data_IF_642573431196
#
_entry.id   IF_642573431196
#
_cell.length_a   1.000
_cell.length_b   1.000
_cell.length_c   1.000
_cell.angle_alpha   90.00
_cell.angle_beta   90.00
_cell.angle_gamma   90.00
#
_symmetry.space_group_name_H-M   'P 1'
#
loop_
_entity.id
_entity.type
_entity.pdbx_description
1 polymer ?
#
# COMPACT_ATOMS: atom_id res chain seq x y z
N UNK A 1 24.88 -20.68 22.28
CA UNK A 1 25.14 -20.11 23.38
C UNK A 1 25.14 -18.82 22.24
N UNK A 2 25.44 -18.55 21.22
CA UNK A 2 25.24 -16.98 20.67
C UNK A 2 23.63 -16.31 20.98
N UNK A 3 23.03 -17.28 20.45
CA UNK A 3 21.44 -17.02 21.08
C UNK A 3 21.00 -16.44 22.43
N UNK A 4 21.74 -17.04 23.21
CA UNK A 4 21.33 -17.66 24.14
C UNK A 4 22.05 -16.20 25.24
N UNK A 5 23.38 -15.31 24.06
CA UNK A 5 23.58 -14.34 24.96
C UNK A 5 23.23 -12.86 24.34
N UNK A 6 22.04 -13.13 23.64
CA UNK A 6 21.10 -12.16 22.70
C UNK A 6 22.25 -11.78 21.20
N UNK A 7 22.97 -11.92 20.94
CA UNK A 7 23.92 -12.74 19.86
C UNK A 7 23.12 -12.36 18.86
N UNK A 8 23.49 -11.71 17.15
CA UNK A 8 22.85 -12.66 16.15
C UNK A 8 24.15 -12.36 15.15
N UNK A 9 24.57 -12.61 13.75
CA UNK A 9 25.45 -12.64 12.58
C UNK A 9 24.34 -12.22 11.90
N UNK A 10 25.18 -10.59 11.39
CA UNK A 10 25.39 -10.49 10.40
C UNK A 10 25.17 -11.12 9.02
N UNK A 11 24.36 -10.28 7.81
CA UNK A 11 24.82 -11.08 6.50
C UNK A 11 26.55 -11.15 6.22
N UNK A 12 27.40 -10.70 6.92
CA UNK A 12 29.14 -10.56 6.40
C UNK A 12 29.31 -11.56 7.85
N UNK A 13 28.69 -12.44 8.32
CA UNK A 13 29.01 -13.15 9.51
C UNK A 13 29.79 -12.56 10.67
N UNK A 14 29.64 -11.35 10.72
CA UNK A 14 29.87 -10.27 12.16
C UNK A 14 29.07 -10.73 13.06
N UNK A 15 29.52 -10.91 14.12
CA UNK A 15 28.47 -10.97 15.83
C UNK A 15 27.75 -9.39 15.61
N UNK A 16 26.25 -9.42 16.09
CA UNK A 16 25.98 -8.25 15.79
C UNK A 16 24.80 -8.67 17.36
N UNK A 17 24.68 -7.83 18.33
CA UNK A 17 23.79 -8.14 19.43
C UNK A 17 22.77 -8.22 18.35
N UNK A 18 21.41 -9.55 18.72
CA UNK A 18 20.23 -9.71 18.04
C UNK A 18 19.71 -8.53 18.70
N UNK A 19 19.37 -7.55 17.32
CA UNK A 19 18.03 -6.62 17.64
C UNK A 19 16.90 -7.67 17.95
N UNK A 20 16.25 -8.34 18.85
CA UNK A 20 15.55 -8.39 19.44
C UNK A 20 14.78 -7.39 19.58
N UNK A 21 13.79 -6.31 18.70
CA UNK A 21 12.66 -5.36 18.59
C UNK A 21 12.33 -5.69 19.89
N UNK A 22 13.34 -4.77 20.69
CA UNK A 22 12.04 -4.16 22.17
C UNK A 22 12.90 -3.09 22.68
N UNK A 23 12.72 -2.00 21.65
CA UNK A 23 13.13 -0.34 22.29
C UNK A 23 14.56 -0.34 22.86
N UNK A 24 14.99 -0.50 21.59
CA UNK A 24 16.67 0.30 21.84
C UNK A 24 16.24 1.50 22.01
N UNK A 25 15.81 1.97 22.79
CA UNK A 25 15.75 3.61 23.91
C UNK A 25 16.55 3.44 25.29
N UNK A 26 17.58 3.66 24.64
CA UNK A 26 18.45 3.69 26.36
C UNK A 26 19.08 2.82 26.97
N UNK A 27 19.83 2.51 27.93
CA UNK A 27 20.46 1.25 28.74
C UNK A 27 18.97 1.28 30.06
N UNK A 28 19.40 -0.28 29.93
CA UNK A 28 18.46 -0.83 30.88
C UNK A 28 18.05 -0.29 32.35
N UNK A 29 18.97 0.42 32.81
CA UNK A 29 18.62 1.58 33.65
C UNK A 29 17.46 2.80 34.10
N UNK A 30 17.21 3.05 32.37
CA UNK A 30 16.21 4.47 32.86
C UNK A 30 14.92 4.39 32.38
N UNK A 31 14.65 2.97 31.84
CA UNK A 31 13.35 2.42 30.92
C UNK A 31 12.72 1.96 32.17
N UNK A 32 12.37 2.37 33.64
CA UNK A 32 11.66 2.19 34.72
C UNK A 32 10.42 3.04 34.91
N UNK A 33 10.05 3.98 33.88
CA UNK A 33 9.15 5.12 34.57
C UNK A 33 8.82 5.65 32.86
N UNK A 34 9.05 5.07 32.10
CA UNK A 34 7.97 5.62 31.09
C UNK A 34 6.73 5.61 31.24
N UNK A 35 5.90 6.52 31.23
CA UNK A 35 4.46 6.46 31.94
C UNK A 35 3.75 5.88 30.41
N UNK A 36 3.56 4.51 30.47
CA UNK A 36 2.46 4.22 29.46
C UNK A 36 1.16 4.50 29.61
N UNK A 37 1.11 5.28 30.32
CA UNK A 37 -0.33 5.43 31.15
C UNK A 37 -1.10 6.94 30.49
N UNK A 38 -0.47 7.86 28.92
CA UNK A 38 -0.92 8.48 28.42
C UNK A 38 -1.05 9.08 27.40
N UNK A 39 -1.16 7.29 26.50
CA UNK A 39 -2.14 7.80 25.04
C UNK A 39 -3.17 8.23 25.50
N UNK A 40 -3.38 9.68 24.72
CA UNK A 40 -5.14 10.13 24.53
C UNK A 40 -6.05 9.27 24.10
N UNK A 41 -7.07 8.56 25.03
CA UNK A 41 -7.96 7.98 24.56
C UNK A 41 -8.67 8.57 23.45
N UNK A 42 -9.05 9.43 23.22
CA UNK A 42 -9.35 10.38 21.80
C UNK A 42 -8.31 10.30 20.88
N UNK A 43 -6.96 10.22 20.53
CA UNK A 43 -5.95 9.99 19.65
C UNK A 43 -6.12 8.68 19.38
N UNK A 44 -5.75 7.57 20.14
CA UNK A 44 -6.26 6.26 19.67
C UNK A 44 -7.37 5.42 19.18
N UNK A 45 -8.81 6.34 19.27
CA UNK A 45 -9.74 5.88 18.95
C UNK A 45 -9.93 7.07 17.21
N UNK A 46 -9.21 8.13 16.97
CA UNK A 46 -9.36 8.84 15.56
C UNK A 46 -8.25 7.98 14.75
N UNK A 47 -6.88 7.32 15.39
CA UNK A 47 -6.17 6.90 14.70
C UNK A 47 -6.81 5.46 13.92
N UNK A 48 -7.77 4.62 15.21
CA UNK A 48 -8.04 3.37 15.03
C UNK A 48 -9.47 3.56 13.58
N UNK A 49 -9.98 4.59 13.86
CA UNK A 49 -10.70 5.04 12.61
C UNK A 49 -10.44 5.09 11.55
N UNK A 50 -9.28 6.11 11.61
CA UNK A 50 -8.34 6.52 10.40
C UNK A 50 -7.78 4.98 9.68
N UNK A 51 -7.36 4.07 10.98
CA UNK A 51 -7.03 2.91 9.98
C UNK A 51 -8.05 1.85 9.18
N UNK A 52 -8.94 2.24 10.19
CA UNK A 52 -10.15 1.30 9.73
C UNK A 52 -10.90 1.76 8.35
N UNK A 53 -10.60 2.89 7.84
CA UNK A 53 -11.24 3.47 6.57
C UNK A 53 -10.24 2.87 5.55
N UNK A 54 -9.09 3.16 5.89
CA UNK A 54 -7.84 2.56 5.17
C UNK A 54 -7.73 0.96 4.96
N UNK A 55 -8.26 0.65 5.51
CA UNK A 55 -8.36 -1.05 5.35
C UNK A 55 -9.49 -1.53 4.93
N UNK A 56 -9.70 -1.20 3.79
CA UNK A 56 -10.71 -1.10 2.79
C UNK A 56 -10.39 -1.19 1.19
N UNK A 57 -10.87 -1.61 0.19
CA UNK A 57 -11.03 -1.70 -1.10
C UNK A 57 -11.23 -0.41 -1.87
N UNK A 58 -11.89 0.41 -1.13
CA UNK A 58 -12.40 1.73 -1.42
C UNK A 58 -11.50 2.83 -2.11
N UNK A 59 -10.47 2.78 -1.38
CA UNK A 59 -9.07 3.98 -1.66
C UNK A 59 -8.21 3.17 -3.16
N UNK A 60 -8.41 1.51 -3.33
CA UNK A 60 -7.94 1.12 -4.97
C UNK A 60 -8.82 0.63 -5.46
N UNK A 61 -10.58 1.26 -5.56
CA UNK A 61 -11.28 1.11 -6.68
C UNK A 61 -11.40 2.84 -7.08
N UNK A 62 -10.80 3.47 -6.28
CA UNK A 62 -10.94 5.01 -6.44
C UNK A 62 -9.62 5.38 -7.53
N UNK A 63 -8.50 4.35 -7.04
CA UNK A 63 -7.58 5.03 -7.40
C UNK A 63 -7.81 3.92 -9.31
N UNK A 64 -7.99 2.92 -9.33
CA UNK A 64 -8.28 2.26 -10.45
C UNK A 64 -8.98 3.14 -11.61
N UNK A 65 -10.47 3.53 -11.30
CA UNK A 65 -11.14 4.17 -11.76
C UNK A 65 -10.71 5.94 -12.29
N UNK A 66 -10.06 6.48 -11.68
CA UNK A 66 -9.06 7.55 -11.70
C UNK A 66 -8.35 7.24 -12.64
N UNK A 67 -7.80 5.94 -13.14
CA UNK A 67 -6.83 5.84 -13.91
C UNK A 67 -7.56 5.19 -15.34
N UNK A 68 -8.69 5.08 -15.27
CA UNK A 68 -9.67 4.52 -16.54
C UNK A 68 -9.18 2.77 -16.51
N UNK A 69 -9.48 2.32 -14.94
CA UNK A 69 -8.86 0.54 -15.59
C UNK A 69 -9.86 -0.02 -14.71
N UNK A 70 -10.23 -1.20 -14.85
CA UNK A 70 -11.43 -1.76 -14.48
C UNK A 70 -11.18 -1.49 -12.40
N UNK A 71 -12.37 -1.51 -12.36
CA UNK A 71 -12.77 -1.23 -10.77
C UNK A 71 -12.10 -2.61 -9.87
N UNK A 72 -11.62 -3.66 -10.37
CA UNK A 72 -11.68 -5.24 -10.40
C UNK A 72 -9.88 -5.35 -9.45
N UNK A 73 -9.96 -5.72 -7.95
CA UNK A 73 -9.01 -5.62 -7.46
C UNK A 73 -8.90 -7.44 -6.85
N UNK A 74 -7.78 -7.34 -7.95
CA UNK A 74 -8.16 -9.32 -7.14
C UNK A 74 -6.56 -9.35 -6.16
N UNK A 75 -6.81 -10.59 -5.16
CA UNK A 75 -6.46 -10.73 -3.77
C UNK A 75 -5.78 -9.64 -3.38
N UNK A 76 -7.19 -8.50 -2.79
CA UNK A 76 -6.34 -7.17 -1.93
C UNK A 76 -5.69 -7.83 -0.64
N UNK A 77 -4.72 -7.15 -0.39
CA UNK A 77 -3.90 -7.39 1.12
C UNK A 77 -3.59 -6.48 1.62
N UNK A 78 -3.84 -6.20 2.81
CA UNK A 78 -3.41 -4.99 4.01
C UNK A 78 -2.40 -5.25 4.98
N UNK A 79 -1.74 -4.12 4.73
CA UNK A 79 -0.73 -3.77 5.77
C UNK A 79 -0.43 -2.64 6.57
N UNK A 80 -0.81 -2.72 7.79
CA UNK A 80 -0.17 -1.74 8.87
C UNK A 80 0.95 -1.22 9.51
N UNK A 81 1.80 -0.97 9.28
CA UNK A 81 2.82 -0.20 9.29
C UNK A 81 3.15 0.55 10.59
N UNK A 82 4.19 0.45 11.10
CA UNK A 82 4.10 0.96 12.92
C UNK A 82 5.04 0.99 13.04
N UNK A 83 6.14 2.14 13.05
CA UNK A 83 7.33 2.33 13.38
C UNK A 83 7.81 3.76 13.45
N UNK A 84 8.78 4.34 13.99
CA UNK A 84 9.21 6.08 14.04
C UNK A 84 7.94 6.84 13.98
N UNK A 85 7.08 6.32 14.92
CA UNK A 85 5.86 7.38 15.31
C UNK A 85 5.35 7.42 14.29
N UNK A 86 5.15 6.72 13.31
CA UNK A 86 3.93 6.89 12.45
C UNK A 86 3.01 5.38 12.24
N UNK A 87 1.74 5.80 11.35
CA UNK A 87 1.20 4.64 11.63
C UNK A 87 0.76 4.82 10.07
N UNK A 88 1.02 3.83 8.92
CA UNK A 88 0.65 3.93 7.96
C UNK A 88 -0.13 2.59 7.40
N UNK A 89 -1.10 2.51 6.62
CA UNK A 89 -1.75 1.38 5.64
C UNK A 89 -1.49 1.50 4.77
N UNK A 90 -0.87 0.13 3.95
CA UNK A 90 -0.55 -0.20 2.28
C UNK A 90 -1.38 -1.25 2.03
N UNK A 91 -1.72 -0.75 0.66
CA UNK A 91 -3.02 -2.04 0.19
C UNK A 91 -1.99 -2.62 -0.96
N UNK A 92 -2.24 -4.18 -1.51
CA UNK A 92 -1.99 -3.97 -2.29
C UNK A 92 -2.67 -5.32 -3.05
N UNK A 93 -2.55 -5.23 -4.64
CA UNK A 93 -3.74 -5.99 -5.43
C UNK A 93 -3.54 -6.08 -6.65
N UNK A 94 -3.45 -7.30 -7.27
CA UNK A 94 -3.59 -7.65 -8.66
C UNK A 94 -4.71 -6.15 -9.48
N UNK A 95 -4.23 -5.73 -10.27
CA UNK A 95 -4.92 -5.19 -11.42
C UNK A 95 -4.77 -5.40 -12.79
N UNK A 96 -5.82 -4.76 -13.78
CA UNK A 96 -6.10 -5.18 -15.14
C UNK A 96 -5.78 -6.53 -15.54
N UNK A 97 -5.41 -7.03 -16.38
CA UNK A 97 -5.84 -8.04 -17.74
C UNK A 97 -4.26 -8.24 -18.04
N UNK A 98 -4.26 -9.80 -18.53
CA UNK A 98 -5.19 -11.23 -18.19
C UNK A 98 -5.30 -11.32 -16.74
N UNK A 99 -6.24 -12.10 -16.47
CA UNK A 99 -6.70 -12.73 -15.29
C UNK A 99 -5.97 -14.07 -15.47
N UNK A 100 -5.28 -14.67 -14.57
CA UNK A 100 -4.72 -16.09 -14.53
C UNK A 100 -5.31 -16.34 -12.79
N UNK A 101 -5.32 -18.36 -12.96
CA UNK A 101 -5.60 -18.64 -11.51
C UNK A 101 -7.26 -19.22 -11.71
N UNK A 102 -7.75 -19.69 -11.12
CA UNK A 102 -9.28 -20.36 -11.10
C UNK A 102 -10.05 -19.84 -9.80
N UNK A 103 -9.10 -19.91 -8.31
CA UNK A 103 -9.70 -19.56 -7.19
C UNK A 103 -9.20 -18.07 -6.86
N UNK A 104 -10.16 -17.83 -6.23
CA UNK A 104 -10.25 -16.40 -5.99
C UNK A 104 -8.69 -15.92 -4.90
N UNK A 105 -8.16 -17.13 -4.04
CA UNK A 105 -6.83 -16.50 -3.56
C UNK A 105 -5.97 -17.01 -4.55
N UNK A 106 -5.86 -17.51 -5.73
CA UNK A 106 -4.71 -17.52 -6.63
C UNK A 106 -4.93 -16.58 -8.25
N UNK A 107 -6.09 -15.80 -7.98
CA UNK A 107 -6.61 -15.15 -9.22
C UNK A 107 -5.48 -13.66 -9.13
N UNK A 108 -4.86 -13.49 -10.18
CA UNK A 108 -3.50 -12.46 -10.29
C UNK A 108 -3.79 -11.94 -11.95
N UNK A 109 -3.02 -10.96 -12.07
CA UNK A 109 -2.75 -10.69 -13.47
C UNK A 109 -1.15 -10.12 -13.56
N UNK A 110 -0.19 -10.04 -14.51
CA UNK A 110 1.17 -9.07 -14.40
C UNK A 110 1.10 -8.34 -13.68
N UNK A 111 0.19 -7.32 -13.40
CA UNK A 111 0.76 -6.31 -12.67
C UNK A 111 0.00 -5.58 -10.95
N UNK A 112 0.56 -5.61 -10.17
CA UNK A 112 0.30 -5.50 -8.63
C UNK A 112 0.65 -3.56 -8.63
N UNK A 113 -0.61 -3.49 -7.51
CA UNK A 113 -1.13 -2.07 -7.68
C UNK A 113 -0.89 -2.11 -5.71
N UNK A 114 0.51 -0.90 -5.75
CA UNK A 114 0.63 -0.65 -4.17
C UNK A 114 -0.06 0.50 -3.80
N UNK A 115 -0.64 0.76 -3.23
CA UNK A 115 -1.00 1.51 -2.63
C UNK A 115 -0.67 2.21 -0.87
N UNK A 116 -0.54 3.75 -0.51
CA UNK A 116 0.00 3.54 0.47
C UNK A 116 -0.43 5.07 1.04
N UNK A 117 -0.71 5.07 2.30
CA UNK A 117 -1.38 6.34 2.81
C UNK A 117 -0.37 7.53 3.68
N UNK A 118 -0.69 8.75 3.82
CA UNK A 118 -0.21 9.84 4.51
C UNK A 118 0.53 8.65 5.84
N UNK A 119 0.81 9.80 7.12
CA UNK A 119 1.09 8.92 8.31
C UNK A 119 -0.12 9.21 9.45
N UNK A 120 -0.96 8.49 9.47
CA UNK A 120 -2.20 8.61 10.11
C UNK A 120 -2.13 8.76 11.65
N UNK A 121 -0.86 9.09 12.17
CA UNK A 121 -0.82 9.94 13.64
C UNK A 121 -0.62 11.41 13.43
N UNK A 122 -0.25 11.63 12.52
CA UNK A 122 -0.86 13.44 12.34
C UNK A 122 -2.34 13.81 11.69
N UNK A 123 -3.08 12.95 11.53
CA UNK A 123 -4.11 13.30 10.58
C UNK A 123 -5.11 13.07 12.27
N UNK A 124 -4.54 11.77 13.02
CA UNK A 124 -5.84 12.04 14.40
C UNK A 124 -5.34 13.05 15.60
N UNK A 125 -4.29 13.18 15.49
CA UNK A 125 -3.53 14.32 16.70
C UNK A 125 -4.28 15.82 15.79
N UNK A 126 -4.04 15.86 14.43
CA UNK A 126 -5.04 16.99 13.82
C UNK A 126 -6.57 17.23 14.70
N UNK A 127 -6.70 16.19 14.63
CA UNK A 127 -8.62 16.07 14.95
C UNK A 127 -8.86 16.17 16.13
N UNK A 128 -7.90 15.61 16.92
CA UNK A 128 -7.77 15.56 18.68
C UNK A 128 -7.81 17.28 19.05
N UNK A 129 -6.96 18.02 18.55
CA UNK A 129 -6.63 19.68 18.50
C UNK A 129 -8.17 20.36 18.16
N UNK A 130 -9.05 20.23 17.74
CA UNK A 130 -10.18 20.76 16.66
C UNK A 130 -10.16 20.75 15.38
N UNK A 131 -8.73 20.32 15.19
CA UNK A 131 -9.57 20.41 13.71
C UNK A 131 -9.74 19.50 12.78
N UNK A 132 -10.59 19.76 12.00
CA UNK A 132 -11.70 19.44 11.03
C UNK A 132 -11.32 18.02 10.25
N UNK A 133 -11.60 16.92 10.07
CA UNK A 133 -11.24 15.85 9.67
C UNK A 133 -10.88 16.04 8.22
N UNK A 134 -9.48 16.12 7.42
CA UNK A 134 -9.19 16.38 6.18
C UNK A 134 -10.04 15.16 5.39
N UNK A 135 -10.58 15.43 4.49
CA UNK A 135 -11.69 15.16 3.51
C UNK A 135 -10.90 14.01 2.78
N UNK A 136 -9.90 14.13 2.57
CA UNK A 136 -9.13 13.91 1.22
C UNK A 136 -7.82 13.36 2.16
N UNK A 137 -7.53 12.19 2.28
CA UNK A 137 -6.39 11.39 3.01
C UNK A 137 -5.34 11.53 1.89
N UNK A 138 -4.11 11.80 1.45
CA UNK A 138 -3.37 12.21 1.15
C UNK A 138 -3.32 10.20 0.69
N UNK A 139 -3.29 9.47 -0.70
CA UNK A 139 -2.80 8.09 -0.36
C UNK A 139 -1.52 8.38 -2.05
N UNK A 140 -0.33 7.81 -1.81
CA UNK A 140 0.65 7.79 -2.91
C UNK A 140 0.30 6.03 -3.58
N UNK A 141 0.33 5.74 -4.64
CA UNK A 141 0.46 4.43 -5.19
C UNK A 141 1.69 4.26 -6.58
N UNK A 142 2.06 2.98 -6.71
CA UNK A 142 2.67 3.06 -7.79
C UNK A 142 2.00 1.54 -8.27
N UNK A 143 1.59 0.99 -9.73
CA UNK A 143 1.81 -0.07 -10.08
C UNK A 143 2.66 -0.81 -11.32
N UNK A 144 3.07 -1.98 -10.94
CA UNK A 144 3.95 -2.53 -11.39
C UNK A 144 3.98 -3.70 -12.15
N UNK A 145 5.15 -4.15 -13.02
CA UNK A 145 5.16 -5.73 -13.03
C UNK A 145 5.26 -6.61 -12.07
N UNK A 146 4.87 -7.86 -12.02
CA UNK A 146 5.31 -8.64 -11.66
C UNK A 146 6.07 -10.02 -11.93
N UNK A 147 7.01 -10.57 -11.31
CA UNK A 147 7.20 -11.68 -12.50
C UNK A 147 6.88 -13.01 -12.14
N UNK A 148 6.63 -13.76 -13.01
CA UNK A 148 5.67 -14.57 -13.26
C UNK A 148 5.86 -16.19 -11.94
N UNK A 149 6.75 -16.19 -11.34
CA UNK A 149 6.64 -16.56 -10.24
C UNK A 149 6.35 -16.27 -9.40
N UNK A 150 5.73 -14.59 -9.14
CA UNK A 150 4.59 -14.72 -7.74
C UNK A 150 3.75 -15.18 -7.88
N UNK A 151 2.64 -15.80 -6.94
CA UNK A 151 1.44 -16.29 -7.03
C UNK A 151 0.58 -15.38 -6.29
N UNK A 152 0.72 -14.89 -5.58
CA UNK A 152 0.11 -14.24 -4.56
C UNK A 152 0.54 -12.83 -3.93
N UNK A 153 -0.22 -12.26 -3.15
CA UNK A 153 0.12 -10.50 -2.92
C UNK A 153 0.91 -11.01 -1.92
N UNK A 154 1.24 -11.82 -1.40
CA UNK A 154 1.97 -12.06 -0.16
C UNK A 154 3.52 -12.41 -0.59
N UNK A 155 3.25 -12.79 -1.59
CA UNK A 155 5.01 -13.08 -2.06
C UNK A 155 5.46 -11.52 -2.79
N UNK A 156 5.08 -10.70 -2.97
CA UNK A 156 4.81 -9.43 -3.13
C UNK A 156 5.66 -8.81 -2.12
N UNK A 157 4.76 -8.51 -0.52
CA UNK A 157 4.87 -8.13 0.34
C UNK A 157 6.40 -8.67 0.83
N UNK A 158 6.89 -10.50 1.04
CA UNK A 158 7.84 -10.98 1.34
C UNK A 158 9.05 -10.14 0.06
N UNK A 159 8.66 -10.33 -1.40
CA UNK A 159 9.99 -9.36 -1.76
C UNK A 159 10.32 -8.24 -1.49
N UNK A 160 9.29 -7.29 -0.81
CA UNK A 160 9.79 -6.02 -0.42
C UNK A 160 10.06 -6.04 1.15
N UNK A 161 10.25 -6.90 1.72
CA UNK A 161 10.24 -6.89 3.48
C UNK A 161 11.28 -6.25 3.71
N UNK A 162 12.31 -6.49 3.38
CA UNK A 162 14.02 -5.48 3.49
C UNK A 162 13.51 -3.85 3.42
N UNK A 163 12.98 -3.40 2.48
CA UNK A 163 12.39 -1.95 1.91
C UNK A 163 11.60 -1.94 3.25
N UNK A 164 10.23 -2.74 3.25
CA UNK A 164 9.67 -2.48 4.37
C UNK A 164 9.81 -1.90 5.39
N UNK A 165 10.80 -3.15 6.01
CA UNK A 165 11.39 -2.80 7.64
C UNK A 165 12.60 -1.52 7.88
N UNK A 166 13.33 -1.29 6.38
CA UNK A 166 13.73 -0.29 6.51
C UNK A 166 13.46 1.11 7.06
N UNK A 167 11.83 1.37 5.55
CA UNK A 167 11.57 2.62 6.06
C UNK A 167 10.15 2.84 7.37
N UNK A 168 9.65 1.40 7.73
CA UNK A 168 9.28 1.54 9.55
C UNK A 168 9.82 1.68 10.21
N UNK A 169 11.14 1.54 10.15
CA UNK A 169 12.51 1.91 11.08
C UNK A 169 13.03 3.01 11.00
N UNK A 170 13.22 3.90 10.01
CA UNK A 170 13.86 4.87 9.73
C UNK A 170 12.98 6.10 9.36
N UNK A 171 11.68 5.96 9.02
CA UNK A 171 10.65 6.68 8.95
C UNK A 171 10.39 7.16 7.41
N UNK A 172 11.78 6.64 6.51
CA UNK A 172 11.82 7.43 5.44
C UNK A 172 11.06 5.89 4.22
N UNK A 173 10.04 6.87 3.69
CA UNK A 173 8.96 6.09 2.95
C UNK A 173 9.16 6.37 1.80
N UNK A 174 10.40 7.52 1.08
CA UNK A 174 10.70 8.02 -0.31
C UNK A 174 10.85 7.07 -1.29
N UNK A 175 11.29 5.98 -0.53
CA UNK A 175 11.96 4.72 -1.88
C UNK A 175 11.14 3.90 -2.36
N UNK A 176 10.20 3.46 -1.17
CA UNK A 176 8.95 2.52 -1.21
C UNK A 176 7.44 3.58 -1.83
N UNK A 177 7.61 4.51 -1.60
CA UNK A 177 6.81 5.62 -2.56
C UNK A 177 7.35 6.59 -3.59
N UNK A 178 8.16 6.25 -4.05
CA UNK A 178 8.51 7.18 -5.12
C UNK A 178 7.80 7.06 -6.16
N UNK A 179 7.24 7.71 -6.73
CA UNK A 179 6.73 7.70 -8.18
C UNK A 179 7.79 6.95 -9.50
N UNK A 180 7.57 6.22 -9.78
CA UNK A 180 8.27 5.84 -10.54
C UNK A 180 8.54 7.12 -11.22
N UNK A 181 9.82 7.78 -11.44
CA UNK A 181 9.77 8.47 -12.69
C UNK A 181 9.71 8.47 -13.56
N UNK A 182 9.82 6.91 -13.83
CA UNK A 182 9.64 6.67 -15.26
C UNK A 182 8.03 7.43 -15.83
N UNK A 183 7.88 7.89 -16.94
CA UNK A 183 7.22 8.79 -17.95
C UNK A 183 5.68 8.30 -17.82
N UNK A 184 5.01 7.12 -17.09
CA UNK A 184 3.69 6.29 -16.74
C UNK A 184 2.96 7.13 -15.58
N UNK A 185 2.59 8.75 -16.30
CA UNK A 185 1.40 9.57 -16.13
C UNK A 185 1.10 9.90 -14.18
N UNK A 186 1.82 11.57 -14.50
CA UNK A 186 1.27 11.72 -12.80
C UNK A 186 0.19 12.49 -12.65
N UNK A 187 -0.25 11.82 -11.40
CA UNK A 187 -1.73 12.26 -11.31
C UNK A 187 -1.95 11.97 -9.67
N UNK A 188 -1.50 12.72 -9.16
CA UNK A 188 -1.69 13.14 -7.39
C UNK A 188 -3.21 13.34 -7.38
N UNK A 189 -3.95 12.17 -6.66
CA UNK A 189 -5.57 11.93 -6.53
C UNK A 189 -5.86 12.39 -5.44
N UNK A 190 -6.27 13.55 -5.05
CA UNK A 190 -7.05 13.94 -3.76
C UNK A 190 -8.14 13.00 -4.17
N UNK A 191 -8.77 12.29 -3.62
CA UNK A 191 -9.90 11.67 -3.29
C UNK A 191 -10.53 12.17 -2.16
N UNK A 192 -11.32 13.04 -2.59
CA UNK A 192 -12.63 13.46 -1.82
C UNK A 192 -13.22 12.14 -1.16
N UNK A 193 -13.19 11.96 -0.21
CA UNK A 193 -14.18 10.66 0.12
C UNK A 193 -15.68 11.23 -0.11
N UNK A 194 -16.54 11.46 -0.75
CA UNK A 194 -17.68 11.74 -0.48
C UNK A 194 -18.56 10.83 0.67
N UNK A 195 -18.58 11.70 1.88
CA UNK A 195 -19.67 11.04 2.87
C UNK A 195 -21.08 10.29 2.45
N UNK A 196 -21.32 9.32 2.24
CA UNK A 196 -22.69 9.08 2.38
C UNK A 196 -23.57 8.91 3.34
N UNK A 197 -23.70 10.30 4.59
CA UNK A 197 -25.05 9.72 5.55
C UNK A 197 -25.74 8.89 5.95
N UNK A 198 -25.72 7.77 6.50
CA UNK A 198 -27.02 8.05 7.48
C UNK A 198 -28.37 8.32 6.94
N UNK A 199 -29.06 7.50 6.71
CA UNK A 199 -30.56 7.56 6.74
C UNK A 199 -30.88 6.08 6.87
N UNK A 200 -30.92 5.28 7.51
CA UNK A 200 -31.60 4.47 7.45
C UNK A 200 -31.81 3.97 9.06
N UNK A 201 -33.16 4.46 10.02
CA UNK A 201 -33.74 3.95 10.96
C UNK A 201 -35.04 4.22 11.17
N UNK A 202 -36.09 3.64 11.51
CA UNK A 202 -37.40 4.01 11.47
C UNK A 202 -38.15 4.68 10.20
N UNK A 203 -38.76 3.36 9.23
CA UNK A 203 -40.36 2.79 9.37
C UNK A 203 -40.49 1.43 9.02
N UNK A 204 -40.98 0.75 10.22
CA UNK A 204 -41.84 -0.27 9.91
C UNK A 204 -43.52 0.38 9.28
N UNK A 205 -43.80 -0.44 8.34
CA UNK A 205 -45.81 -0.80 8.03
C UNK A 205 -45.76 -0.42 6.46
N UNK A 206 -46.04 -1.56 6.34
CA UNK A 206 -47.60 -2.00 4.93
C UNK A 206 -47.36 -0.85 3.82
N UNK A 207 -47.29 -1.61 2.78
CA UNK A 207 -48.39 -1.75 1.50
C UNK A 207 -47.57 -2.62 0.34
N UNK A 208 -48.93 -3.17 0.32
CA UNK A 208 -48.47 -4.12 -1.40
C UNK A 208 -48.77 -3.28 -2.49
N UNK A 209 -47.90 -3.17 -3.32
CA UNK A 209 -48.42 -2.89 -4.77
C UNK A 209 -46.88 -3.16 -5.95
N UNK A 210 -47.53 -3.99 -6.63
CA UNK A 210 -46.84 -4.50 -7.75
C UNK A 210 -45.95 -3.27 -8.47
N UNK A 211 -44.83 -3.79 -8.85
CA UNK A 211 -43.34 -3.25 -9.90
C UNK A 211 -43.45 -3.92 -11.38
N UNK A 212 -43.77 -3.17 -12.23
CA UNK A 212 -43.39 -3.66 -13.66
C UNK A 212 -41.42 -4.03 -13.42
N UNK A 213 -41.10 -4.96 -13.95
CA UNK A 213 -39.65 -5.27 -14.91
C UNK A 213 -39.04 -4.38 -15.78
N UNK A 214 -38.49 -3.49 -15.47
CA UNK A 214 -37.49 -2.36 -16.27
C UNK A 214 -36.37 -3.30 -16.04
N UNK A 215 -36.33 -3.85 -17.78
CA UNK A 215 -34.25 -4.26 -17.75
C UNK A 215 -34.14 -3.26 -18.15
N UNK A 216 -32.33 -3.67 -17.32
CA UNK A 216 -31.30 -2.42 -17.49
C UNK A 216 -30.41 -2.48 -18.89
N UNK A 217 -30.24 -1.19 -19.10
CA UNK A 217 -29.84 -0.70 -20.89
C UNK A 217 -28.53 -1.77 -20.89
N UNK A 218 -28.52 -2.08 -21.64
CA UNK A 218 -27.02 -3.19 -22.32
C UNK A 218 -26.29 -1.79 -22.62
N UNK A 219 -25.42 -1.98 -22.48
CA UNK A 219 -23.81 -1.79 -22.50
C UNK A 219 -23.28 -2.14 -23.60
N UNK A 220 -22.62 -1.46 -24.55
CA UNK A 220 -21.77 -2.17 -25.44
C UNK A 220 -20.68 -2.46 -25.02
N UNK A 221 -20.10 -3.73 -25.55
CA UNK A 221 -18.72 -4.54 -25.19
C UNK A 221 -17.67 -3.42 -25.49
N UNK A 222 -16.90 -2.86 -24.74
CA UNK A 222 -16.10 -1.63 -25.35
C UNK A 222 -15.09 -2.89 -24.85
N UNK A 223 -14.31 -3.07 -26.43
CA UNK A 223 -13.31 -3.26 -26.94
C UNK A 223 -11.83 -2.95 -26.63
N UNK A 224 -11.37 -2.58 -25.34
CA UNK A 224 -10.15 -2.18 -24.96
C UNK A 224 -9.28 -3.65 -25.59
N UNK A 225 -8.58 -3.36 -26.96
CA UNK A 225 -7.77 -3.99 -27.79
C UNK A 225 -6.22 -3.34 -27.34
N UNK A 226 -5.69 -3.98 -26.05
CA UNK A 226 -4.29 -4.29 -25.90
C UNK A 226 -3.37 -5.12 -27.21
N UNK A 227 -2.42 -4.19 -27.07
CA UNK A 227 -1.87 -4.80 -28.33
C UNK A 227 -0.88 -5.59 -27.38
N UNK A 228 -0.05 -7.08 -28.09
CA UNK A 228 0.58 -7.75 -26.88
C UNK A 228 2.14 -6.88 -27.76
N UNK A 229 2.95 -5.92 -26.92
CA UNK A 229 4.23 -5.85 -27.61
C UNK A 229 5.09 -7.51 -27.86
N UNK A 230 5.55 -7.58 -28.99
CA UNK A 230 5.90 -8.68 -29.53
C UNK A 230 7.41 -9.29 -28.89
N UNK A 231 7.18 -9.59 -27.74
CA UNK A 231 8.83 -10.33 -26.98
C UNK A 231 9.27 -11.24 -28.36
N UNK A 232 10.67 -10.77 -28.96
CA UNK A 232 11.01 -11.12 -29.70
C UNK A 232 12.33 -11.12 -28.39
N UNK A 233 12.89 -12.64 -27.78
CA UNK A 233 14.01 -12.70 -27.13
C UNK A 233 15.46 -13.11 -28.07
N UNK A 234 16.42 -11.89 -27.62
CA UNK A 234 17.63 -12.25 -27.90
C UNK A 234 18.58 -11.94 -27.24
N UNK A 235 18.99 -12.99 -26.75
CA UNK A 235 20.28 -13.14 -26.41
C UNK A 235 21.61 -12.55 -27.01
N UNK A 236 21.96 -11.28 -26.86
CA UNK A 236 23.77 -11.21 -27.43
C UNK A 236 24.14 -10.46 -26.32
N UNK A 237 25.31 -10.79 -25.28
CA UNK A 237 26.18 -10.24 -24.65
C UNK A 237 27.42 -9.55 -26.17
N UNK A 238 27.94 -8.15 -25.44
CA UNK A 238 28.72 -7.20 -26.14
C UNK A 238 29.45 -6.65 -25.39
N UNK A 239 30.84 -7.27 -24.72
CA UNK A 239 31.82 -6.06 -23.98
C UNK A 239 31.90 -4.68 -25.42
N UNK A 240 31.69 -3.38 -24.72
CA UNK A 240 32.61 -2.48 -25.69
C UNK A 240 33.36 -1.40 -24.76
N UNK A 241 34.67 -1.65 -24.83
CA UNK A 241 35.51 -0.93 -24.14
C UNK A 241 35.42 0.69 -25.00
N UNK A 242 35.45 2.15 -24.49
CA UNK A 242 35.71 3.12 -25.15
C UNK A 242 36.00 4.60 -23.95
N UNK A 243 37.27 4.79 -23.82
CA UNK A 243 37.90 5.63 -23.67
C UNK A 243 37.73 6.98 -24.36
N UNK A 244 37.51 7.97 -23.15
CA UNK A 244 37.56 9.65 -24.33
C UNK A 244 39.07 10.32 -23.46
N UNK A 245 40.23 10.43 -23.95
CA UNK A 245 40.73 11.37 -23.67
C UNK A 245 40.89 12.75 -24.38
N UNK A 246 40.60 13.74 -23.58
CA UNK A 246 41.56 15.31 -23.18
C UNK A 246 42.39 15.99 -24.55
N UNK A 247 42.01 17.16 -24.54
CA UNK A 247 42.90 18.39 -25.04
C UNK A 247 42.45 18.97 -26.30
N UNK A 248 42.35 20.23 -26.47
CA UNK A 248 42.70 21.46 -26.12
C UNK A 248 41.68 22.43 -26.93
N UNK A 249 42.15 23.87 -26.37
CA UNK A 249 43.24 24.70 -26.06
C UNK A 249 42.68 25.38 -25.40
#
# INVERSE_FOLDING_TARGET
DLLAQGQGLSSKGRKKPVLWRRNTFGSDTDIKDAPLDKVDPGMMRELALAVASHVSVGPGVQVALARGLPPTLWQPSFAVCVGDGQVRVLTFAFIGEPVFGDRPDRKRTPFCLRIATGNLVEGAAAVVKGKERAVSDRVWYSAEAVQDTVQTTLDVIVGLEEELFGAIQDGCWSDLIAEADSPAVRGGVTTEVAEASEAAAERCGQASHSAPRLLPPRLPPTHLRFSPARSEASTTSAEIHGVVGNAGI
#
